data_IF_631363968450
#
_entry.id   IF_631363968450
#
_cell.length_a   1.000
_cell.length_b   1.000
_cell.length_c   1.000
_cell.angle_alpha   90.00
_cell.angle_beta   90.00
_cell.angle_gamma   90.00
#
_symmetry.space_group_name_H-M   'P 1'
#
loop_
_entity.id
_entity.type
_entity.pdbx_description
1 polymer ?
#
# COMPACT_ATOMS: atom_id res chain seq x y z
N UNK A 1 -12.43 -36.87 42.56
CA UNK A 1 -12.21 -36.79 41.37
C UNK A 1 -13.43 -36.60 40.23
N UNK A 2 -14.26 -35.81 41.07
CA UNK A 2 -15.39 -35.55 40.67
C UNK A 2 -14.75 -33.49 39.69
N UNK A 3 -14.20 -33.03 40.65
CA UNK A 3 -14.05 -31.78 40.82
C UNK A 3 -12.82 -31.68 39.69
N UNK A 4 -11.66 -32.41 39.62
CA UNK A 4 -11.10 -32.68 38.09
C UNK A 4 -11.44 -32.79 36.94
N UNK A 5 -12.48 -33.43 36.78
CA UNK A 5 -13.11 -33.53 35.64
C UNK A 5 -13.35 -32.56 34.77
N UNK A 6 -14.20 -31.84 35.68
CA UNK A 6 -15.26 -30.60 35.38
C UNK A 6 -14.17 -29.26 35.43
N UNK A 7 -12.95 -29.01 36.02
CA UNK A 7 -11.56 -28.15 35.33
C UNK A 7 -11.42 -28.76 33.77
N UNK A 8 -10.74 -29.77 33.95
CA UNK A 8 -10.42 -30.38 32.42
C UNK A 8 -11.79 -30.03 31.24
N UNK A 9 -12.49 -29.85 31.80
CA UNK A 9 -13.71 -29.59 30.37
C UNK A 9 -14.01 -28.02 30.29
N UNK A 10 -14.12 -27.43 31.39
CA UNK A 10 -13.23 -26.11 30.96
C UNK A 10 -12.76 -25.59 30.22
N UNK A 11 -11.00 -26.17 30.73
CA UNK A 11 -9.96 -25.38 30.04
C UNK A 11 -10.19 -26.26 28.27
N UNK A 12 -11.12 -27.21 28.20
CA UNK A 12 -10.98 -27.56 26.87
C UNK A 12 -11.84 -26.87 26.08
N UNK A 13 -12.73 -26.00 26.70
CA UNK A 13 -14.22 -25.19 26.07
C UNK A 13 -13.52 -23.59 25.68
N UNK A 14 -12.33 -23.17 26.51
CA UNK A 14 -11.66 -21.91 26.32
C UNK A 14 -10.41 -21.50 24.88
N UNK A 15 -9.93 -23.06 24.10
CA UNK A 15 -9.53 -23.39 23.18
C UNK A 15 -9.78 -23.19 21.91
N UNK A 16 -10.83 -22.77 21.91
CA UNK A 16 -11.88 -23.38 20.26
C UNK A 16 -12.43 -22.11 19.71
N UNK A 17 -11.96 -20.67 20.49
CA UNK A 17 -12.01 -19.63 19.38
C UNK A 17 -11.00 -18.98 19.04
N UNK A 18 -9.94 -19.43 18.36
CA UNK A 18 -8.77 -18.77 17.76
C UNK A 18 -9.47 -18.65 16.20
N UNK A 19 -10.61 -18.34 15.95
CA UNK A 19 -10.60 -17.96 14.61
C UNK A 19 -9.25 -17.04 14.05
N UNK A 20 -8.63 -17.55 13.05
CA UNK A 20 -7.39 -16.84 12.30
C UNK A 20 -8.47 -15.86 11.30
N UNK A 21 -8.52 -14.45 11.01
CA UNK A 21 -9.15 -13.47 10.85
C UNK A 21 -8.82 -13.56 9.17
N UNK A 22 -8.97 -14.47 8.69
CA UNK A 22 -8.72 -14.33 7.14
C UNK A 22 -8.68 -12.69 6.54
N UNK A 23 -7.59 -12.58 6.38
CA UNK A 23 -7.30 -11.76 5.29
C UNK A 23 -6.56 -11.72 3.91
N UNK A 24 -7.61 -10.91 3.04
CA UNK A 24 -7.91 -11.29 2.01
C UNK A 24 -7.28 -9.68 1.34
N UNK A 25 -6.11 -10.41 -0.11
CA UNK A 25 -5.89 -8.98 -0.52
C UNK A 25 -6.91 -9.00 -1.90
N UNK A 26 -7.91 -7.99 -2.01
CA UNK A 26 -9.01 -7.17 -2.65
C UNK A 26 -8.47 -7.71 -4.41
N UNK A 27 -7.64 -7.36 -4.96
CA UNK A 27 -6.55 -7.10 -5.93
C UNK A 27 -8.12 -8.11 -7.38
N UNK A 28 -7.40 -9.28 -6.61
CA UNK A 28 -8.24 -10.31 -7.89
C UNK A 28 -10.10 -9.68 -7.95
N UNK A 29 -11.11 -9.73 -7.05
CA UNK A 29 -12.24 -8.81 -7.19
C UNK A 29 -12.14 -7.71 -7.41
N UNK A 30 -11.17 -6.76 -7.29
CA UNK A 30 -11.46 -5.39 -8.36
C UNK A 30 -10.80 -5.60 -9.47
N UNK A 31 -10.13 -6.35 -10.01
CA UNK A 31 -9.30 -6.40 -11.38
C UNK A 31 -10.80 -6.63 -12.09
N UNK A 32 -10.76 -8.29 -11.42
CA UNK A 32 -12.49 -8.98 -12.24
C UNK A 32 -13.38 -7.55 -12.45
N UNK A 33 -13.68 -6.58 -11.91
CA UNK A 33 -14.84 -5.76 -12.35
C UNK A 33 -14.25 -4.97 -13.22
N UNK A 34 -13.35 -4.32 -12.66
CA UNK A 34 -12.80 -3.50 -14.15
C UNK A 34 -12.06 -3.92 -15.25
N UNK A 35 -12.43 -5.19 -15.40
CA UNK A 35 -12.00 -5.97 -16.51
C UNK A 35 -13.60 -5.94 -17.36
N UNK A 36 -14.45 -5.74 -16.99
CA UNK A 36 -15.55 -5.69 -17.57
C UNK A 36 -15.84 -4.58 -18.17
N UNK A 37 -15.28 -3.42 -18.08
CA UNK A 37 -14.84 -2.18 -18.28
C UNK A 37 -14.26 -2.29 -20.13
N UNK A 38 -14.90 -2.36 -21.19
CA UNK A 38 -14.09 -2.89 -22.53
C UNK A 38 -13.26 -1.00 -22.78
N UNK A 39 -13.19 -0.46 -22.23
CA UNK A 39 -12.23 0.95 -22.49
C UNK A 39 -10.77 0.69 -21.53
N UNK A 40 -11.26 0.04 -20.30
CA UNK A 40 -10.33 -0.24 -19.36
C UNK A 40 -9.57 -0.87 -19.91
N UNK A 41 -9.54 -2.50 -20.00
CA UNK A 41 -9.11 -3.51 -20.66
C UNK A 41 -8.49 -3.56 -21.51
N UNK A 42 -9.08 -2.47 -22.72
CA UNK A 42 -8.25 -2.24 -24.03
C UNK A 42 -7.13 -1.11 -23.20
N UNK A 43 -7.10 -0.49 -22.31
CA UNK A 43 -5.58 0.44 -21.67
C UNK A 43 -5.18 -0.43 -21.29
N UNK A 44 -5.62 -1.34 -20.21
CA UNK A 44 -4.60 -2.20 -19.83
C UNK A 44 -3.58 -3.07 -20.36
N UNK A 45 -4.45 -3.72 -21.41
CA UNK A 45 -3.55 -4.61 -22.16
C UNK A 45 -2.52 -3.65 -22.96
N UNK A 46 -2.73 -2.13 -23.40
CA UNK A 46 -2.06 -1.92 -24.39
C UNK A 46 -0.32 -1.31 -22.98
N UNK A 47 -0.88 -1.10 -21.70
CA UNK A 47 0.28 -0.80 -20.70
C UNK A 47 0.67 -2.34 -20.10
N UNK A 48 -0.06 -3.49 -20.69
CA UNK A 48 1.24 -4.74 -20.27
C UNK A 48 2.06 -4.93 -21.53
N UNK A 49 1.57 -4.37 -22.88
CA UNK A 49 2.56 -4.48 -24.05
C UNK A 49 4.01 -4.06 -23.98
N UNK A 50 3.58 -2.43 -23.32
CA UNK A 50 4.52 -1.38 -22.96
C UNK A 50 5.47 -1.87 -21.81
N UNK A 51 4.82 -2.32 -21.09
CA UNK A 51 5.69 -2.87 -20.03
C UNK A 51 6.46 -4.12 -19.82
N UNK A 52 5.98 -4.90 -20.91
CA UNK A 52 7.07 -5.94 -21.27
C UNK A 52 7.72 -5.54 -21.93
N UNK A 53 7.62 -4.29 -23.05
CA UNK A 53 8.71 -3.63 -23.96
C UNK A 53 9.69 -3.28 -23.03
N UNK A 54 9.19 -2.63 -21.90
CA UNK A 54 10.39 -2.10 -20.91
C UNK A 54 11.17 -3.05 -20.45
N UNK A 55 10.49 -3.95 -20.24
CA UNK A 55 11.23 -5.02 -19.10
C UNK A 55 12.67 -5.82 -19.84
N UNK A 56 11.95 -5.64 -21.68
CA UNK A 56 12.71 -6.42 -22.21
C UNK A 56 14.31 -5.48 -22.69
N UNK A 57 13.85 -4.17 -22.50
CA UNK A 57 14.98 -3.08 -22.56
C UNK A 57 15.70 -2.87 -21.43
N UNK A 58 15.48 -3.29 -20.51
CA UNK A 58 16.04 -3.27 -18.87
C UNK A 58 16.85 -4.22 -18.86
N UNK A 59 16.97 -5.55 -19.24
CA UNK A 59 17.49 -6.57 -19.84
C UNK A 59 18.97 -6.22 -20.31
N UNK A 60 19.00 -5.36 -21.29
CA UNK A 60 20.00 -5.08 -21.88
C UNK A 60 21.36 -4.93 -20.89
N UNK A 61 22.69 -5.13 -21.31
CA UNK A 61 23.50 -4.07 -20.54
C UNK A 61 24.06 -2.98 -20.22
N UNK A 62 23.40 -2.48 -21.69
CA UNK A 62 23.47 -0.80 -21.48
C UNK A 62 22.78 0.07 -20.64
N UNK A 63 21.86 -0.88 -20.41
CA UNK A 63 20.42 0.13 -19.88
C UNK A 63 21.00 -0.20 -17.66
N UNK A 64 21.28 -0.80 -17.82
CA UNK A 64 21.39 -1.51 -16.60
C UNK A 64 23.11 -0.34 -15.86
N UNK A 65 23.56 0.13 -16.94
CA UNK A 65 24.52 0.71 -16.71
C UNK A 65 24.00 2.33 -16.38
N UNK A 66 22.85 3.04 -17.23
CA UNK A 66 22.00 4.23 -16.77
C UNK A 66 21.68 4.14 -15.48
N UNK A 67 21.33 3.37 -14.80
CA UNK A 67 20.88 3.10 -13.30
C UNK A 67 21.59 2.83 -11.89
N UNK A 68 22.75 3.68 -11.87
CA UNK A 68 23.29 3.68 -11.05
C UNK A 68 23.03 4.77 -9.74
N UNK A 69 21.73 5.95 -10.18
CA UNK A 69 21.09 6.49 -9.03
C UNK A 69 19.21 5.84 -8.72
N UNK A 70 19.17 6.08 -7.53
CA UNK A 70 18.18 5.44 -7.17
C UNK A 70 16.67 6.00 -8.06
N UNK A 71 16.13 5.36 -8.25
CA UNK A 71 14.46 5.68 -8.78
C UNK A 71 13.47 6.10 -8.13
N UNK A 72 13.69 7.62 -7.56
CA UNK A 72 12.73 7.90 -7.19
C UNK A 72 10.90 8.13 -7.40
N UNK A 73 10.55 7.75 -6.45
CA UNK A 73 9.17 7.36 -6.72
C UNK A 73 8.08 8.55 -5.53
N UNK A 74 7.93 9.81 -6.03
CA UNK A 74 7.15 10.95 -5.26
C UNK A 74 5.72 10.20 -5.15
N UNK A 75 5.46 10.15 -3.59
CA UNK A 75 4.04 9.63 -3.07
C UNK A 75 3.35 10.76 -2.58
N UNK A 76 2.03 10.44 -2.55
CA UNK A 76 0.63 10.86 -1.84
C UNK A 76 -0.06 10.78 -1.22
N UNK A 77 -0.60 10.95 -0.01
CA UNK A 77 -1.18 9.95 0.73
C UNK A 77 -2.76 10.56 0.82
N UNK A 78 -3.42 9.81 0.94
CA UNK A 78 -5.09 10.72 0.79
C UNK A 78 -5.85 10.06 1.96
N UNK A 79 -6.32 10.64 3.12
CA UNK A 79 -7.06 10.53 4.40
C UNK A 79 -8.69 11.05 4.04
N UNK A 80 -9.43 10.13 4.74
CA UNK A 80 -10.81 10.52 5.20
C UNK A 80 -11.12 11.69 5.48
N UNK A 81 -12.30 12.36 4.97
CA UNK A 81 -12.55 13.84 6.18
C UNK A 81 -12.93 13.37 7.65
N UNK A 82 -13.01 14.18 8.31
CA UNK A 82 -12.96 14.21 9.28
C UNK A 82 -12.05 13.94 10.25
N UNK A 83 -10.77 14.16 9.91
CA UNK A 83 -9.35 13.22 10.36
C UNK A 83 -8.36 14.96 10.57
N UNK A 84 -8.81 15.93 10.15
CA UNK A 84 -8.11 17.20 10.08
C UNK A 84 -7.42 18.09 11.91
N UNK A 85 -7.83 17.31 12.92
CA UNK A 85 -7.51 17.90 13.66
C UNK A 85 -6.42 16.65 14.50
N UNK A 86 -5.92 15.82 13.49
CA UNK A 86 -5.32 15.00 13.77
C UNK A 86 -3.95 15.16 12.61
N UNK A 87 -3.99 15.93 11.71
CA UNK A 87 -2.98 16.16 10.63
C UNK A 87 -1.52 15.90 11.20
N UNK A 88 -0.79 15.87 12.17
CA UNK A 88 0.44 15.85 12.82
C UNK A 88 0.56 14.61 12.86
N UNK A 89 -0.02 13.63 13.12
CA UNK A 89 -0.08 11.81 13.51
C UNK A 89 -0.28 11.58 12.05
N UNK A 90 -0.86 11.79 11.34
CA UNK A 90 -1.59 11.28 9.78
C UNK A 90 -0.28 11.88 8.81
N UNK A 91 0.67 12.69 8.91
CA UNK A 91 1.85 13.45 8.52
C UNK A 91 2.72 12.22 8.94
N UNK A 92 3.29 11.86 9.94
CA UNK A 92 3.75 11.21 10.76
C UNK A 92 3.49 9.81 10.57
N UNK A 93 2.42 9.05 10.08
CA UNK A 93 1.65 7.64 10.20
C UNK A 93 1.95 7.45 8.30
N UNK A 94 2.06 8.99 7.28
CA UNK A 94 2.21 8.70 6.13
C UNK A 94 3.95 8.40 5.99
N UNK A 95 4.46 9.23 6.58
CA UNK A 95 5.91 8.89 6.62
C UNK A 95 6.37 7.19 7.39
N UNK A 96 5.50 6.95 8.26
CA UNK A 96 5.69 5.41 9.02
C UNK A 96 5.48 4.22 7.37
N UNK A 97 4.73 4.98 6.92
CA UNK A 97 4.78 3.87 5.68
C UNK A 97 5.77 3.81 4.63
N UNK A 98 5.78 4.95 4.50
CA UNK A 98 6.89 4.86 3.63
C UNK A 98 8.09 4.61 3.82
N UNK A 99 9.05 4.96 5.23
CA UNK A 99 10.18 4.21 5.95
C UNK A 99 9.85 2.57 5.33
N UNK A 100 8.44 2.30 6.06
CA UNK A 100 8.48 0.31 5.63
C UNK A 100 8.80 0.08 4.17
N UNK A 101 7.99 1.02 3.33
CA UNK A 101 8.40 0.22 1.94
C UNK A 101 9.46 0.93 1.69
N UNK A 102 10.25 1.53 1.98
CA UNK A 102 11.78 1.73 1.90
C UNK A 102 12.87 0.35 2.42
N UNK A 103 12.02 0.41 3.01
CA UNK A 103 12.81 -1.02 3.90
C UNK A 103 12.43 -2.19 3.51
N UNK A 104 11.67 -2.58 2.75
CA UNK A 104 11.05 -3.30 2.12
C UNK A 104 12.11 -4.08 0.78
N UNK A 105 12.00 -2.80 -0.60
CA UNK A 105 12.68 -2.52 -1.06
C UNK A 105 14.11 -2.80 -0.90
N UNK A 106 14.68 -2.44 0.14
CA UNK A 106 16.10 -2.18 0.19
C UNK A 106 16.51 -3.22 0.89
N UNK A 107 15.45 -4.53 1.16
CA UNK A 107 15.70 -5.65 2.49
C UNK A 107 16.23 -5.03 3.16
N UNK A 108 16.13 -4.11 3.75
CA UNK A 108 16.74 -3.84 5.33
C UNK A 108 15.49 -3.73 6.60
N UNK A 109 14.58 -4.53 6.08
CA UNK A 109 13.21 -4.36 7.33
C UNK A 109 13.73 -5.34 8.28
N UNK A 110 13.06 -5.12 9.27
CA UNK A 110 13.20 -6.44 10.71
C UNK A 110 13.14 -8.09 10.39
N UNK A 111 12.11 -8.55 8.99
CA UNK A 111 11.78 -9.58 8.99
C UNK A 111 12.61 -10.03 7.60
N UNK A 112 13.49 -9.27 7.27
CA UNK A 112 14.20 -9.67 5.46
C UNK A 112 15.49 -10.92 6.01
N UNK A 113 15.67 -11.22 7.43
CA UNK A 113 16.16 -12.14 7.82
C UNK A 113 15.68 -13.33 7.92
N UNK A 114 14.40 -13.06 8.08
CA UNK A 114 13.10 -14.91 7.77
C UNK A 114 13.37 -15.12 6.29
N UNK A 115 13.75 -14.74 5.72
CA UNK A 115 14.44 -15.24 4.06
C UNK A 115 15.12 -16.37 4.39
N UNK A 116 16.10 -16.33 5.11
CA UNK A 116 17.05 -17.10 5.18
C UNK A 116 16.62 -18.60 5.71
N UNK A 117 15.20 -18.66 6.30
CA UNK A 117 14.27 -20.21 7.30
C UNK A 117 13.78 -20.54 5.34
N UNK A 118 12.98 -19.22 5.06
CA UNK A 118 12.20 -19.60 3.84
C UNK A 118 12.60 -19.98 2.51
N UNK A 119 14.00 -19.63 2.51
CA UNK A 119 14.98 -19.69 0.93
C UNK A 119 14.41 -21.26 0.72
N UNK A 120 14.40 -21.83 1.70
CA UNK A 120 14.38 -23.51 1.44
C UNK A 120 13.23 -24.06 0.45
N UNK A 121 12.60 -23.44 1.12
CA UNK A 121 11.11 -23.54 -0.14
C UNK A 121 10.79 -23.00 -1.17
N UNK A 122 11.77 -22.54 -1.65
CA UNK A 122 11.28 -21.50 -3.20
C UNK A 122 13.04 -21.66 -3.45
N UNK A 123 13.93 -22.75 -4.25
CA UNK A 123 14.93 -23.05 -4.73
C UNK A 123 14.86 -22.13 -5.96
N UNK A 124 16.42 -21.59 -6.03
CA UNK A 124 16.37 -20.42 -7.10
C UNK A 124 15.86 -19.18 -6.79
N UNK A 125 15.07 -19.20 -6.13
CA UNK A 125 14.61 -17.65 -5.91
C UNK A 125 15.28 -16.85 -4.70
N UNK A 126 15.97 -15.81 -5.30
CA UNK A 126 16.54 -14.86 -3.97
C UNK A 126 15.59 -13.28 -3.76
N UNK A 127 15.38 -13.11 -2.49
CA UNK A 127 15.05 -11.65 -2.31
C UNK A 127 15.98 -10.90 -2.88
N UNK A 128 15.70 -10.05 -3.41
CA UNK A 128 16.18 -8.84 -4.26
C UNK A 128 16.74 -7.70 -3.58
N UNK A 129 17.47 -6.51 -3.80
CA UNK A 129 17.43 -5.15 -3.13
C UNK A 129 17.13 -4.33 -4.90
N UNK A 130 16.02 -3.28 -4.84
CA UNK A 130 15.45 -2.54 -5.46
C UNK A 130 16.54 -1.27 -5.35
N UNK A 131 17.06 -1.02 -6.43
CA UNK A 131 17.34 0.24 -6.63
C UNK A 131 16.49 1.84 -6.55
N UNK A 132 15.15 1.59 -5.75
CA UNK A 132 14.04 2.49 -5.61
C UNK A 132 14.01 3.07 -4.62
N UNK A 133 13.58 4.34 -4.46
CA UNK A 133 13.30 5.21 -3.31
C UNK A 133 12.33 5.82 -2.94
N UNK A 134 10.72 5.82 -2.06
CA UNK A 134 9.61 6.35 -2.04
C UNK A 134 9.77 7.61 -1.14
N UNK A 135 9.32 8.60 -2.01
CA UNK A 135 9.29 9.66 -0.62
C UNK A 135 7.94 10.38 -0.79
N UNK A 136 7.46 11.15 0.76
CA UNK A 136 6.58 11.93 0.33
C UNK A 136 6.57 13.17 -0.03
N UNK A 137 5.74 13.46 -1.60
CA UNK A 137 6.20 14.46 -2.21
C UNK A 137 6.43 15.98 -1.67
N UNK A 138 7.28 16.93 -1.52
CA UNK A 138 6.86 18.02 -0.91
C UNK A 138 6.75 19.74 -1.77
N UNK A 139 6.68 19.26 -3.29
CA UNK A 139 6.47 20.21 -4.37
C UNK A 139 5.38 19.62 -5.70
N UNK A 140 5.41 20.96 -6.38
CA UNK A 140 4.35 20.25 -7.61
C UNK A 140 3.43 20.00 -7.20
N UNK A 141 2.35 20.13 -5.82
CA UNK A 141 0.99 19.99 -5.88
C UNK A 141 0.20 20.49 -6.44
N UNK A 142 -1.00 19.42 -6.45
CA UNK A 142 -1.96 20.19 -7.82
C UNK A 142 -2.97 20.97 -6.91
N UNK A 143 -2.68 22.55 -7.46
CA UNK A 143 -3.86 23.34 -7.26
C UNK A 143 -5.05 23.18 -6.68
N UNK A 144 -5.96 24.05 -5.91
CA UNK A 144 -7.32 23.51 -5.78
C UNK A 144 -7.40 22.28 -4.95
N UNK A 145 -6.77 21.53 -4.54
CA UNK A 145 -7.20 20.16 -4.31
C UNK A 145 -7.78 20.10 -2.49
N UNK A 146 -6.64 19.96 -1.84
CA UNK A 146 -6.79 20.96 -0.23
C UNK A 146 -6.36 22.24 -0.07
N UNK A 147 -7.15 22.67 0.88
CA UNK A 147 -6.60 24.46 1.40
C UNK A 147 -5.14 24.09 2.16
N UNK A 148 -4.73 22.93 2.85
CA UNK A 148 -4.66 22.65 3.55
C UNK A 148 -2.67 21.98 3.13
N UNK A 149 -2.70 21.78 1.85
CA UNK A 149 -1.27 21.53 1.36
C UNK A 149 -1.35 22.65 0.47
N UNK A 150 0.31 22.84 1.16
CA UNK A 150 1.13 23.43 0.69
C UNK A 150 1.94 23.17 0.26
N UNK A 151 2.94 23.88 -0.69
CA UNK A 151 4.33 24.18 -1.43
C UNK A 151 5.02 24.15 -0.31
N UNK A 152 6.13 22.86 0.00
CA UNK A 152 6.90 22.58 0.76
C UNK A 152 6.51 21.98 2.28
N UNK A 153 5.05 21.39 1.81
CA UNK A 153 5.00 20.31 3.16
C UNK A 153 4.49 19.30 2.36
N UNK A 154 4.07 18.28 3.15
CA UNK A 154 3.87 16.77 2.97
C UNK A 154 2.64 16.83 1.70
N UNK A 155 3.17 15.85 0.60
CA UNK A 155 1.32 15.55 0.21
C UNK A 155 1.17 14.69 0.51
N UNK A 156 0.37 15.15 1.70
CA UNK A 156 -0.65 14.84 2.17
C UNK A 156 -2.02 15.07 2.51
N UNK A 157 -3.03 14.46 1.95
CA UNK A 157 -4.72 15.55 2.23
C UNK A 157 -5.71 14.67 2.82
N UNK A 158 -6.52 15.66 3.83
CA UNK A 158 -6.99 14.60 4.66
C UNK A 158 -8.86 15.54 4.15
N UNK A 159 -9.37 14.74 3.58
CA UNK A 159 -10.95 14.93 3.15
C UNK A 159 -11.04 15.18 1.71
N UNK A 160 -10.02 15.30 1.10
CA UNK A 160 -9.86 15.64 -0.12
C UNK A 160 -10.85 14.48 -0.94
N UNK A 161 -12.06 14.67 -1.67
CA UNK A 161 -12.26 13.80 -2.83
C UNK A 161 -11.67 13.37 -3.90
N UNK A 162 -10.69 12.79 -2.93
CA UNK A 162 -10.01 12.11 -4.65
C UNK A 162 -10.68 11.54 -5.86
N UNK A 163 -10.79 11.87 -7.04
CA UNK A 163 -11.55 11.43 -8.11
C UNK A 163 -12.87 11.58 -8.01
N UNK A 164 -13.71 12.08 -7.29
CA UNK A 164 -14.77 12.46 -6.73
C UNK A 164 -15.14 10.98 -6.07
N UNK A 165 -14.90 9.69 -5.03
CA UNK A 165 -15.12 8.80 -5.26
C UNK A 165 -14.20 7.65 -5.77
N UNK A 166 -13.82 7.85 -6.88
CA UNK A 166 -13.13 6.67 -7.21
C UNK A 166 -11.81 6.70 -6.78
N UNK A 167 -10.96 5.37 -7.17
CA UNK A 167 -9.83 5.19 -7.29
C UNK A 167 -8.99 5.80 -7.98
N UNK A 168 -8.94 6.72 -8.89
CA UNK A 168 -7.96 7.28 -9.57
C UNK A 168 -8.81 9.12 -9.98
N UNK A 169 -7.81 9.62 -9.38
CA UNK A 169 -7.58 10.86 -10.30
C UNK A 169 -6.40 11.70 -10.87
N UNK A 170 -6.65 12.27 -11.76
CA UNK A 170 -6.03 12.48 -13.06
C UNK A 170 -5.35 13.94 -12.49
N UNK A 171 -5.75 14.43 -11.30
CA UNK A 171 -4.56 15.75 -11.15
C UNK A 171 -3.62 15.46 -10.16
N UNK A 172 -3.84 14.02 -9.76
CA UNK A 172 -2.65 13.63 -8.85
C UNK A 172 -1.31 12.62 -9.80
N UNK A 173 -2.05 12.71 -11.16
CA UNK A 173 -0.83 11.80 -12.07
C UNK A 173 0.46 12.26 -12.15
N UNK A 174 1.05 11.25 -12.29
CA UNK A 174 2.99 10.97 -11.76
C UNK A 174 3.33 10.86 -10.35
N UNK A 175 2.03 11.14 -9.45
CA UNK A 175 2.33 10.30 -8.01
C UNK A 175 2.24 8.90 -8.06
N UNK A 176 2.55 8.58 -7.34
CA UNK A 176 2.31 6.98 -6.39
C UNK A 176 1.22 7.30 -5.39
N UNK A 177 0.10 7.52 -5.68
CA UNK A 177 -1.17 7.41 -4.72
C UNK A 177 -1.59 6.72 -3.44
N UNK A 178 -1.63 6.95 -2.44
CA UNK A 178 -1.99 5.52 -0.94
C UNK A 178 -3.37 6.49 -1.03
N UNK A 179 -4.89 5.92 -1.10
CA UNK A 179 -6.18 6.33 -0.38
C UNK A 179 -6.43 5.42 0.40
N UNK A 180 -6.25 5.98 1.69
CA UNK A 180 -6.60 5.64 2.61
C UNK A 180 -8.15 5.85 3.25
N UNK A 181 -8.78 4.38 3.32
CA UNK A 181 -10.34 4.30 3.41
C UNK A 181 -10.89 3.40 4.05
N UNK A 182 -12.01 3.06 4.80
CA UNK A 182 -12.80 1.91 5.39
C UNK A 182 -12.91 1.22 4.30
N UNK A 183 -12.87 0.15 3.71
CA UNK A 183 -12.86 -0.80 2.85
C UNK A 183 -13.80 -2.06 3.18
N UNK A 184 -13.99 -1.79 5.05
CA UNK A 184 -14.90 -3.17 5.13
C UNK A 184 -13.62 -4.80 5.68
N UNK A 185 -14.35 -4.71 6.90
CA UNK A 185 -13.23 -5.91 7.32
C UNK A 185 -12.78 -7.15 6.55
N UNK A 186 -11.83 -7.14 6.63
CA UNK A 186 -11.10 -8.56 6.41
C UNK A 186 -10.34 -8.34 5.38
N UNK A 187 -10.53 -7.08 4.61
CA UNK A 187 -9.87 -6.41 3.38
C UNK A 187 -8.46 -5.43 3.61
N UNK A 188 -7.31 -5.88 3.24
CA UNK A 188 -6.64 -5.23 3.31
C UNK A 188 -6.06 -4.09 2.29
N UNK A 189 -6.61 -4.09 1.35
CA UNK A 189 -6.41 -3.23 0.15
C UNK A 189 -6.21 -3.85 -1.35
N UNK A 190 -6.59 -2.84 -2.03
CA UNK A 190 -6.60 -3.58 -3.33
C UNK A 190 -5.72 -2.37 -4.28
N UNK A 191 -5.40 -2.53 -5.66
CA UNK A 191 -4.86 -1.63 -6.47
C UNK A 191 -4.89 -2.12 -8.33
N UNK A 192 -5.36 -1.31 -9.26
CA UNK A 192 -5.09 -2.06 -10.43
C UNK A 192 -3.72 -2.14 -10.89
N UNK A 193 -3.95 -3.52 -11.17
CA UNK A 193 -2.72 -3.98 -12.19
C UNK A 193 -2.34 -3.13 -13.49
N UNK A 194 -0.69 -2.89 -13.40
CA UNK A 194 -0.39 -2.24 -14.86
C UNK A 194 -0.97 -1.38 -15.10
N UNK A 195 -1.65 0.45 -14.29
CA UNK A 195 -2.16 1.22 -14.46
C UNK A 195 -1.31 1.94 -14.75
N UNK A 196 -1.76 3.27 -15.45
CA UNK A 196 -1.46 4.46 -15.69
C UNK A 196 -0.96 5.25 -14.78
N UNK A 197 0.65 5.66 -14.84
CA UNK A 197 0.66 6.48 -13.00
C UNK A 197 -0.10 8.09 -14.16
N UNK A 198 -0.28 8.41 -15.28
CA UNK A 198 -0.44 9.66 -15.96
C UNK A 198 -2.28 9.85 -15.58
N UNK A 199 -3.01 8.77 -15.20
CA UNK A 199 -4.26 8.76 -14.95
C UNK A 199 -4.54 8.81 -13.05
N UNK A 200 -3.36 9.34 -12.48
CA UNK A 200 -3.03 9.28 -10.98
C UNK A 200 -4.19 8.10 -10.34
N UNK A 201 -3.88 6.92 -10.43
CA UNK A 201 -4.38 6.01 -9.86
C UNK A 201 -3.34 5.75 -8.46
N UNK A 202 -4.52 5.19 -7.60
CA UNK A 202 -4.39 4.82 -6.18
C UNK A 202 -4.07 3.32 -6.34
N UNK A 203 -2.99 3.18 -4.85
CA UNK A 203 -3.16 1.39 -4.08
C UNK A 203 -4.37 2.24 -2.98
N UNK A 204 -5.44 1.35 -2.84
CA UNK A 204 -6.34 1.62 -2.19
C UNK A 204 -5.70 0.60 -0.52
N UNK A 205 -5.56 1.06 0.90
CA UNK A 205 -5.18 0.59 1.84
C UNK A 205 -6.34 1.06 3.01
N UNK A 206 -6.95 -0.37 3.68
CA UNK A 206 -7.57 -0.26 4.77
C UNK A 206 -7.16 0.47 5.89
N UNK A 207 -7.96 1.25 6.32
CA UNK A 207 -7.30 2.65 7.82
C UNK A 207 -7.09 1.31 8.85
N UNK A 208 -7.08 0.01 8.94
CA UNK A 208 -6.64 -0.85 9.53
C UNK A 208 -5.14 -1.21 9.64
N UNK A 209 -4.79 -1.42 7.98
CA UNK A 209 -3.70 -1.78 7.36
C UNK A 209 -2.53 -0.91 7.22
N UNK A 210 -2.65 0.58 7.41
CA UNK A 210 -2.06 1.90 6.98
C UNK A 210 -0.89 1.95 8.02
N UNK A 211 0.13 2.19 7.82
CA UNK A 211 1.30 2.35 8.47
C UNK A 211 1.72 1.26 9.56
N UNK A 212 2.21 1.25 10.35
CA UNK A 212 2.60 0.49 11.92
C UNK A 212 2.20 1.34 13.20
N UNK A 213 2.44 0.44 14.20
CA UNK A 213 2.67 0.79 15.73
C UNK A 213 1.21 1.08 16.43
N UNK A 214 1.42 2.13 17.24
CA UNK A 214 -0.12 2.85 17.56
C UNK A 214 -1.06 3.33 16.86
N UNK A 215 -0.70 4.16 15.68
CA UNK A 215 -1.43 4.75 14.57
C UNK A 215 -1.77 6.24 14.81
N UNK A 216 -2.85 6.67 14.48
CA UNK A 216 -3.31 7.77 15.17
C UNK A 216 -4.74 6.97 15.50
N UNK A 217 -4.59 7.56 16.65
CA UNK A 217 -5.54 6.41 17.80
C UNK A 217 -6.87 7.44 17.81
N UNK A 218 -7.17 8.68 17.95
CA UNK A 218 -8.08 9.79 18.02
C UNK A 218 -9.02 9.69 16.44
N UNK A 219 -8.22 9.20 15.59
CA UNK A 219 -8.70 9.29 14.06
C UNK A 219 -9.18 7.82 13.65
N UNK A 220 -8.92 6.63 14.64
CA UNK A 220 -9.37 5.25 14.87
C UNK A 220 -8.09 4.69 13.25
N UNK A 221 -7.54 5.28 13.42
CA UNK A 221 -6.86 4.82 12.45
C UNK A 221 -5.41 4.12 13.24
N UNK A 222 -6.06 2.51 13.25
CA UNK A 222 -4.88 1.52 14.33
C UNK A 222 -4.93 0.88 13.57
N UNK A 223 -2.93 0.57 12.88
CA UNK A 223 -3.03 -0.69 12.45
C UNK A 223 -2.53 -1.75 13.25
N UNK A 224 -3.55 -2.81 12.53
CA UNK A 224 -3.50 -4.31 13.14
C UNK A 224 -2.05 -4.24 13.30
N UNK A 225 -2.03 -4.98 13.86
CA UNK A 225 -0.41 -6.02 14.66
C UNK A 225 -0.62 -6.80 13.92
N UNK A 226 0.43 -7.09 12.92
CA UNK A 226 1.28 -8.03 12.29
C UNK A 226 1.47 -9.40 12.48
#
# INVERSE_FOLDING_TARGET
MRNKIFILIVVLFCVSNVTAQDRECGMEAHMAEMMKDPDFAREWELNQKKFKTAVNRSLSPEFRQSLMDPIVIPVAVHFPAGLESDRACLEALAQNQIDILNGDFTATNPDANLWATASGFYPGVNHGVANIQFCIATAFHPEDTDEDLVEGGPAVTIGYDFGGGNDSDPSWGGYMNFLVKDIGAGLLGYSPLGGSINAGQSVVINLGAFGSGAGCVDSGIVPQAA
#
